data_IF_802517466711
#
_entry.id   IF_802517466711
#
_cell.length_a   1.000
_cell.length_b   1.000
_cell.length_c   1.000
_cell.angle_alpha   90.00
_cell.angle_beta   90.00
_cell.angle_gamma   90.00
#
_symmetry.space_group_name_H-M   'P 1'
#
loop_
_entity.id
_entity.type
_entity.pdbx_description
1 polymer ?
#
# COMPACT_ATOMS: atom_id res chain seq x y z
N UNK A 1 7.55 18.22 -32.48
CA UNK A 1 7.64 17.29 -31.76
C UNK A 1 5.76 17.00 -31.53
N UNK A 2 5.47 15.71 -32.57
CA UNK A 2 4.05 15.66 -31.45
C UNK A 2 3.68 14.86 -30.25
N UNK A 3 2.76 15.54 -29.89
CA UNK A 3 2.24 14.99 -28.46
C UNK A 3 1.70 13.68 -28.30
N UNK A 4 2.02 12.93 -28.97
CA UNK A 4 2.23 11.65 -29.19
C UNK A 4 3.29 10.37 -28.95
N UNK A 5 4.28 10.45 -28.43
CA UNK A 5 5.63 9.74 -28.28
C UNK A 5 6.05 9.23 -27.15
N UNK A 6 4.91 9.56 -25.84
CA UNK A 6 5.54 8.68 -24.71
C UNK A 6 3.90 8.04 -23.56
N UNK A 7 2.82 7.62 -24.34
CA UNK A 7 2.22 6.14 -23.51
C UNK A 7 2.47 5.54 -23.37
N UNK A 8 3.15 4.92 -22.27
CA UNK A 8 3.25 3.50 -22.30
C UNK A 8 2.81 2.19 -22.76
N UNK A 9 2.50 2.64 -23.99
CA UNK A 9 1.85 1.29 -25.27
C UNK A 9 1.19 -0.50 -24.71
N UNK A 10 1.93 -0.35 -24.24
CA UNK A 10 1.79 -2.07 -23.92
C UNK A 10 0.91 -1.77 -22.83
N UNK A 11 0.92 -1.03 -21.41
CA UNK A 11 0.22 -1.01 -20.73
C UNK A 11 -1.25 -0.78 -20.78
N UNK A 12 -1.70 0.55 -21.60
CA UNK A 12 -2.78 0.91 -22.31
C UNK A 12 -4.09 -0.75 -22.57
N UNK A 13 -3.58 -1.44 -23.82
CA UNK A 13 -4.49 -2.24 -23.71
C UNK A 13 -4.45 -3.27 -22.53
N UNK A 14 -3.46 -3.61 -21.68
CA UNK A 14 -4.07 -4.54 -20.48
C UNK A 14 -4.96 -3.81 -19.37
N UNK A 15 -4.44 -2.67 -19.24
CA UNK A 15 -5.46 -1.74 -18.49
C UNK A 15 -6.90 -1.96 -19.03
N UNK A 16 -7.19 -1.82 -20.36
CA UNK A 16 -8.14 -1.84 -20.49
C UNK A 16 -9.17 -3.09 -20.65
N UNK A 17 -8.39 -4.31 -21.23
CA UNK A 17 -8.51 -5.76 -20.55
C UNK A 17 -8.93 -6.04 -19.58
N UNK A 18 -8.21 -5.69 -18.00
CA UNK A 18 -8.81 -5.59 -16.89
C UNK A 18 -10.15 -5.08 -16.60
N UNK A 19 -9.57 -3.58 -16.34
CA UNK A 19 -11.71 -3.10 -16.80
C UNK A 19 -12.37 -3.30 -17.35
N UNK A 20 -12.53 -4.13 -18.06
CA UNK A 20 -13.53 -4.94 -19.01
C UNK A 20 -13.92 -5.73 -18.46
N UNK A 21 -12.76 -6.96 -18.11
CA UNK A 21 -13.07 -8.05 -17.08
C UNK A 21 -13.98 -7.74 -15.61
N UNK A 22 -13.20 -6.69 -15.13
CA UNK A 22 -13.56 -6.18 -13.86
C UNK A 22 -15.66 -6.00 -13.75
N UNK A 23 -15.52 -5.15 -14.87
CA UNK A 23 -16.69 -4.68 -15.38
C UNK A 23 -18.12 -6.23 -16.00
N UNK A 24 -16.86 -7.58 -15.68
CA UNK A 24 -17.84 -8.27 -16.08
C UNK A 24 -18.47 -8.30 -17.32
N UNK A 25 -17.62 -7.54 -18.68
CA UNK A 25 -18.27 -7.37 -19.53
C UNK A 25 -17.21 -8.53 -20.44
N UNK A 26 -17.94 -9.51 -21.53
CA UNK A 26 -17.17 -9.80 -22.68
C UNK A 26 -16.81 -8.76 -23.86
N UNK A 27 -15.56 -9.13 -24.81
CA UNK A 27 -15.35 -8.24 -25.74
C UNK A 27 -16.16 -7.85 -26.49
N UNK A 28 -17.34 -8.72 -27.14
CA UNK A 28 -18.61 -8.56 -27.93
C UNK A 28 -19.27 -7.40 -27.20
N UNK A 29 -19.38 -7.88 -26.00
CA UNK A 29 -20.81 -6.79 -25.06
C UNK A 29 -20.60 -5.51 -25.30
N UNK A 30 -19.00 -5.25 -24.48
CA UNK A 30 -17.90 -4.36 -24.26
C UNK A 30 -18.20 -3.18 -26.32
N UNK A 31 -17.90 -3.94 -27.32
CA UNK A 31 -17.95 -3.31 -28.44
C UNK A 31 -19.80 -2.88 -28.79
N UNK A 32 -20.45 -3.73 -28.77
CA UNK A 32 -21.90 -3.38 -28.42
C UNK A 32 -22.11 -1.84 -27.65
N UNK A 33 -22.11 -1.90 -26.79
CA UNK A 33 -22.12 -0.91 -25.79
C UNK A 33 -21.09 0.39 -26.09
N UNK A 34 -19.87 0.13 -26.50
CA UNK A 34 -19.53 1.12 -27.18
C UNK A 34 -18.97 1.57 -28.98
N UNK A 35 -20.24 0.95 -29.19
CA UNK A 35 -20.10 1.33 -30.83
C UNK A 35 -19.02 0.87 -31.39
N UNK A 36 -17.96 -0.03 -31.14
CA UNK A 36 -16.73 -0.45 -31.48
C UNK A 36 -16.28 -1.73 -32.32
N UNK A 37 -15.96 -1.35 -33.09
CA UNK A 37 -15.58 -3.07 -33.69
C UNK A 37 -14.81 -3.78 -33.39
N UNK A 38 -15.27 -5.43 -33.03
CA UNK A 38 -14.85 -6.91 -32.53
C UNK A 38 -13.18 -6.65 -32.66
N UNK A 39 -12.99 -6.18 -33.95
CA UNK A 39 -11.66 -6.15 -34.79
C UNK A 39 -10.90 -5.13 -33.45
N UNK A 40 -11.50 -3.88 -33.99
CA UNK A 40 -10.79 -2.85 -32.71
C UNK A 40 -10.40 -2.70 -31.79
N UNK A 41 -11.48 -3.45 -31.49
CA UNK A 41 -11.17 -3.62 -29.73
C UNK A 41 -9.83 -4.91 -29.61
N UNK A 42 -10.30 -6.28 -29.93
CA UNK A 42 -9.37 -7.17 -30.14
C UNK A 42 -7.84 -6.84 -30.50
N UNK A 43 -7.60 -5.43 -31.35
CA UNK A 43 -6.52 -5.13 -31.72
C UNK A 43 -5.78 -4.02 -30.77
N UNK A 44 -6.68 -3.42 -30.17
CA UNK A 44 -6.12 -2.41 -28.80
C UNK A 44 -5.40 -3.42 -27.50
N UNK A 45 -6.30 -4.36 -27.15
CA UNK A 45 -6.16 -4.95 -25.82
C UNK A 45 -4.99 -5.96 -25.76
N UNK A 46 -4.59 -6.22 -27.45
CA UNK A 46 -3.97 -7.23 -27.67
C UNK A 46 -2.33 -6.36 -27.87
N UNK A 47 -2.46 -4.83 -28.11
CA UNK A 47 -1.13 -4.03 -28.21
C UNK A 47 -0.86 -3.80 -29.51
N UNK A 48 -1.56 -4.14 -30.55
CA UNK A 48 -1.61 -4.58 -32.39
C UNK A 48 -1.74 -2.86 -32.57
N UNK A 49 -2.93 -2.29 -32.07
CA UNK A 49 -2.99 -1.21 -31.81
C UNK A 49 -2.26 -0.03 -30.87
N UNK A 50 -1.06 0.53 -31.43
CA UNK A 50 -0.22 1.33 -30.22
C UNK A 50 -0.79 2.75 -30.10
N UNK A 51 -1.18 3.05 -30.20
CA UNK A 51 -2.43 4.37 -30.17
C UNK A 51 -3.32 4.37 -30.87
N UNK A 52 -4.37 3.90 -30.11
CA UNK A 52 -5.68 3.92 -30.15
C UNK A 52 -6.33 5.90 -30.17
N UNK A 53 -7.53 6.26 -31.09
CA UNK A 53 -7.87 7.52 -31.29
C UNK A 53 -8.37 8.07 -29.75
N UNK A 54 -7.90 8.96 -29.10
CA UNK A 54 -8.61 9.83 -28.17
C UNK A 54 -10.20 9.38 -27.99
N UNK A 55 -10.75 9.51 -29.14
CA UNK A 55 -12.26 9.52 -28.97
C UNK A 55 -12.30 7.76 -28.48
N UNK A 56 -11.79 6.81 -29.28
CA UNK A 56 -12.01 5.47 -29.09
C UNK A 56 -11.66 5.23 -27.32
N UNK A 57 -11.02 5.59 -26.91
CA UNK A 57 -10.49 5.45 -25.52
C UNK A 57 -11.75 6.33 -24.38
N UNK A 58 -11.98 7.10 -25.07
CA UNK A 58 -13.11 7.76 -24.31
C UNK A 58 -14.58 6.76 -24.18
N UNK A 59 -15.21 6.60 -25.63
CA UNK A 59 -15.84 5.22 -26.07
C UNK A 59 -16.09 4.13 -25.09
N UNK A 60 -14.86 3.63 -24.80
CA UNK A 60 -14.30 2.35 -23.68
C UNK A 60 -14.05 2.95 -21.99
N UNK A 61 -14.08 4.37 -21.93
CA UNK A 61 -14.24 4.38 -20.74
C UNK A 61 -15.98 4.70 -20.22
N UNK A 62 -16.30 5.67 -20.87
CA UNK A 62 -17.93 5.87 -20.73
C UNK A 62 -19.00 4.74 -20.77
N UNK A 63 -18.12 3.43 -21.08
CA UNK A 63 -19.14 2.18 -20.76
C UNK A 63 -18.72 1.67 -19.90
N UNK A 64 -17.16 1.65 -19.79
CA UNK A 64 -16.73 0.99 -18.30
C UNK A 64 -17.05 1.81 -16.86
N UNK A 65 -17.26 3.32 -17.19
CA UNK A 65 -17.58 4.02 -15.85
C UNK A 65 -16.32 3.72 -15.65
N UNK A 66 -15.22 4.27 -16.04
CA UNK A 66 -13.92 5.10 -15.58
C UNK A 66 -13.57 6.04 -15.87
N UNK A 67 -13.05 6.77 -15.66
CA UNK A 67 -12.39 8.20 -16.03
C UNK A 67 -11.59 7.72 -17.06
N UNK A 68 -11.06 8.73 -17.68
CA UNK A 68 -10.27 8.84 -19.03
C UNK A 68 -8.95 8.92 -18.43
N UNK A 69 -8.56 9.31 -17.05
CA UNK A 69 -7.30 9.61 -16.67
C UNK A 69 -6.97 8.49 -15.82
N UNK A 70 -7.86 7.73 -15.55
CA UNK A 70 -8.20 6.15 -14.82
C UNK A 70 -7.34 4.90 -16.16
N UNK A 71 -7.96 4.96 -17.05
CA UNK A 71 -7.50 4.28 -18.31
C UNK A 71 -6.33 4.45 -19.47
N UNK A 72 -5.68 5.73 -19.33
CA UNK A 72 -4.73 6.64 -19.70
C UNK A 72 -3.56 6.52 -18.77
N UNK A 73 -3.82 6.12 -17.52
CA UNK A 73 -2.99 5.90 -16.31
C UNK A 73 -2.22 7.26 -15.64
N UNK A 74 -3.58 7.67 -15.78
CA UNK A 74 -2.91 9.31 -15.50
C UNK A 74 -2.03 9.89 -16.23
N UNK A 75 -2.65 10.68 -17.53
CA UNK A 75 -2.20 11.70 -17.83
C UNK A 75 -1.39 12.94 -16.92
N UNK A 76 -1.10 12.32 -16.41
CA UNK A 76 0.65 13.34 -15.36
C UNK A 76 -0.20 13.63 -13.98
N UNK A 77 -0.43 13.08 -13.24
CA UNK A 77 -0.45 12.62 -11.84
C UNK A 77 1.21 12.43 -11.35
N UNK A 78 2.45 12.59 -12.34
CA UNK A 78 3.57 12.52 -11.75
C UNK A 78 4.32 13.61 -12.68
N UNK A 79 3.45 14.86 -13.24
CA UNK A 79 3.99 16.11 -13.41
C UNK A 79 3.42 16.96 -12.53
N UNK A 80 4.58 17.45 -11.61
CA UNK A 80 4.66 18.13 -10.33
C UNK A 80 3.97 17.57 -8.87
N UNK A 81 4.22 16.34 -8.39
CA UNK A 81 4.87 16.15 -7.01
C UNK A 81 5.55 16.88 -6.53
N UNK A 82 5.22 17.56 -5.92
CA UNK A 82 5.99 18.77 -5.14
C UNK A 82 7.49 18.02 -3.87
N UNK A 83 8.10 18.80 -3.48
CA UNK A 83 9.23 18.79 -2.64
C UNK A 83 8.86 19.71 -1.42
N UNK A 84 8.82 18.94 -0.09
CA UNK A 84 9.30 19.63 0.87
C UNK A 84 10.11 20.92 0.90
N UNK A 85 10.13 21.92 2.26
CA UNK A 85 11.48 22.37 2.35
C UNK A 85 12.12 22.03 2.84
N UNK A 86 12.32 20.71 2.68
CA UNK A 86 13.39 19.70 3.45
C UNK A 86 13.83 18.99 2.42
N UNK A 87 13.37 19.26 1.19
CA UNK A 87 14.22 18.46 -0.02
C UNK A 87 13.23 17.10 -0.01
N UNK A 88 11.84 17.03 1.01
CA UNK A 88 11.42 15.41 0.60
C UNK A 88 10.56 15.30 -0.55
N UNK A 89 10.72 13.99 -1.35
CA UNK A 89 9.53 13.82 -2.66
C UNK A 89 9.62 12.78 -2.02
N UNK A 90 9.44 11.42 -1.17
CA UNK A 90 8.81 10.60 -1.38
C UNK A 90 9.04 10.29 0.26
N UNK A 91 7.44 10.17 0.67
CA UNK A 91 7.04 9.82 2.13
C UNK A 91 6.76 8.27 2.17
N UNK A 92 7.26 7.12 3.17
CA UNK A 92 7.19 6.01 4.11
C UNK A 92 6.13 6.29 4.66
N UNK A 93 4.86 4.97 4.97
CA UNK A 93 4.19 5.35 6.43
C UNK A 93 4.61 3.31 6.59
N UNK A 94 4.56 3.36 8.16
CA UNK A 94 4.57 2.21 8.25
C UNK A 94 2.79 2.21 8.54
N UNK A 95 2.44 0.78 9.09
CA UNK A 95 1.18 0.84 9.26
C UNK A 95 0.98 0.71 10.43
N UNK A 96 1.03 -0.55 11.40
CA UNK A 96 0.62 -1.05 13.01
C UNK A 96 1.83 0.14 13.65
N UNK A 97 0.46 0.70 14.36
CA UNK A 97 0.81 2.07 15.03
C UNK A 97 0.87 3.41 14.31
N UNK A 98 1.01 3.39 13.22
CA UNK A 98 0.91 4.74 12.46
C UNK A 98 -0.63 4.87 11.58
N UNK A 99 -1.02 3.73 10.95
CA UNK A 99 -2.12 3.75 10.08
C UNK A 99 -2.96 3.21 10.82
N UNK A 100 -2.75 2.12 11.39
CA UNK A 100 -4.03 1.20 12.15
C UNK A 100 -3.11 1.54 13.53
N UNK A 101 -4.05 1.34 14.42
CA UNK A 101 -3.48 0.89 15.77
C UNK A 101 -3.18 -0.75 16.11
N UNK A 102 -2.38 -0.78 16.88
CA UNK A 102 -1.34 -1.74 17.14
C UNK A 102 -2.62 -2.85 17.45
N UNK A 103 -2.25 -4.02 16.93
CA UNK A 103 -3.19 -5.62 17.33
C UNK A 103 -3.46 -5.96 18.60
N UNK A 104 -2.82 -5.75 19.34
CA UNK A 104 -2.90 -6.03 21.03
C UNK A 104 -4.28 -6.54 21.68
N UNK A 105 -5.80 -6.15 20.87
CA UNK A 105 -6.37 -6.37 21.26
C UNK A 105 -6.74 -7.59 21.10
N UNK A 106 -6.34 -8.12 19.85
CA UNK A 106 -6.15 -9.71 19.19
C UNK A 106 -5.67 -10.84 20.47
N UNK A 107 -4.97 -10.05 21.28
CA UNK A 107 -4.57 -11.48 21.84
C UNK A 107 -5.71 -11.14 23.73
N UNK A 108 -6.35 -10.47 23.74
CA UNK A 108 -7.29 -10.15 24.78
C UNK A 108 -8.61 -11.30 24.23
N UNK A 109 -8.74 -10.66 22.89
CA UNK A 109 -9.98 -11.68 22.47
C UNK A 109 -9.82 -12.99 22.46
N UNK A 110 -8.79 -13.05 22.08
CA UNK A 110 -8.38 -14.74 21.91
C UNK A 110 -7.89 -15.27 23.57
N UNK A 111 -7.80 -14.70 24.67
CA UNK A 111 -7.62 -15.12 26.29
C UNK A 111 -9.21 -15.17 26.22
N UNK A 112 -10.17 -14.40 25.90
CA UNK A 112 -11.51 -14.20 25.87
C UNK A 112 -12.29 -15.72 25.35
N UNK A 113 -11.71 -16.17 24.74
CA UNK A 113 -12.10 -17.36 23.69
C UNK A 113 -11.54 -18.54 24.21
N UNK A 114 -10.72 -18.80 24.54
CA UNK A 114 -9.46 -20.10 25.18
C UNK A 114 -9.57 -19.81 26.68
N UNK A 115 -9.40 -18.88 27.49
CA UNK A 115 -9.54 -18.75 29.03
C UNK A 115 -8.15 -18.92 29.10
N UNK A 116 -6.89 -18.52 28.44
CA UNK A 116 -5.45 -17.99 28.87
C UNK A 116 -5.24 -17.18 29.22
N UNK A 117 -4.08 -16.52 29.57
CA UNK A 117 -3.50 -15.13 29.58
C UNK A 117 -3.56 -14.74 28.56
N UNK A 118 -3.82 -13.29 28.62
CA UNK A 118 -3.28 -12.23 27.19
C UNK A 118 -1.65 -12.64 27.11
N UNK A 119 -0.82 -12.53 28.07
CA UNK A 119 0.26 -12.48 28.41
C UNK A 119 1.16 -13.38 27.84
N UNK A 120 0.72 -14.91 27.94
CA UNK A 120 0.62 -16.17 27.21
C UNK A 120 0.71 -16.19 26.02
N UNK A 121 -0.46 -15.65 25.51
CA UNK A 121 -0.97 -15.92 23.89
C UNK A 121 0.21 -14.77 23.70
N UNK A 122 0.76 -13.55 23.69
CA UNK A 122 1.33 -12.48 23.53
C UNK A 122 2.88 -13.56 23.65
N UNK A 123 3.34 -13.99 24.30
CA UNK A 123 4.71 -14.45 24.44
C UNK A 123 4.76 -15.73 23.16
N UNK A 124 4.07 -16.76 23.08
CA UNK A 124 3.86 -17.58 21.74
C UNK A 124 3.44 -16.75 20.93
N UNK A 125 3.33 -15.39 20.49
CA UNK A 125 3.08 -15.30 19.03
C UNK A 125 4.68 -14.79 18.66
N UNK A 126 5.22 -14.11 19.48
CA UNK A 126 6.03 -13.73 19.76
C UNK A 126 7.73 -14.51 19.16
N UNK A 127 7.32 -15.55 19.52
CA UNK A 127 8.24 -16.70 18.64
C UNK A 127 8.49 -16.60 17.35
N UNK A 128 7.03 -16.61 16.77
CA UNK A 128 6.71 -16.76 15.17
C UNK A 128 6.77 -15.64 14.10
N UNK A 129 6.82 -14.05 14.99
CA UNK A 129 6.54 -12.77 15.07
C UNK A 129 7.60 -12.92 13.46
N UNK A 130 8.76 -13.04 13.56
CA UNK A 130 9.94 -12.62 12.78
C UNK A 130 9.82 -13.96 11.88
N UNK A 131 9.61 -14.88 11.63
CA UNK A 131 9.35 -15.94 10.48
C UNK A 131 7.77 -15.64 9.80
N UNK A 132 6.73 -14.77 10.30
CA UNK A 132 5.97 -14.91 9.63
C UNK A 132 6.57 -13.38 8.90
N UNK A 133 6.80 -12.50 9.30
CA UNK A 133 7.25 -10.90 8.62
C UNK A 133 8.26 -11.20 7.92
N UNK A 134 8.86 -12.23 8.14
CA UNK A 134 10.22 -12.53 6.58
C UNK A 134 9.80 -13.60 5.57
N UNK A 135 8.73 -13.87 6.12
CA UNK A 135 7.93 -14.73 4.70
C UNK A 135 8.55 -16.14 5.06
N UNK A 136 9.31 -16.41 5.96
CA UNK A 136 9.40 -17.67 6.15
C UNK A 136 8.69 -18.54 6.93
N UNK A 137 7.72 -18.44 7.27
CA UNK A 137 6.62 -18.56 7.67
C UNK A 137 5.47 -18.32 7.26
N UNK A 138 4.44 -19.19 6.61
CA UNK A 138 2.75 -18.75 5.78
C UNK A 138 1.88 -18.19 7.21
N UNK A 139 0.63 -17.61 6.92
CA UNK A 139 -0.06 -17.83 8.03
C UNK A 139 -0.77 -18.51 8.19
N UNK A 140 -0.90 -19.64 7.35
CA UNK A 140 -1.59 -21.48 7.76
C UNK A 140 -0.68 -21.72 8.35
N UNK A 141 0.29 -22.06 8.48
CA UNK A 141 1.44 -22.91 9.30
C UNK A 141 1.67 -21.90 10.77
N UNK A 142 1.86 -20.85 10.95
CA UNK A 142 1.70 -19.98 12.12
C UNK A 142 0.12 -20.26 12.87
N UNK A 143 -1.07 -20.34 12.03
CA UNK A 143 -2.18 -20.81 12.49
C UNK A 143 -2.30 -22.17 13.74
N UNK A 144 -1.95 -23.32 12.31
CA UNK A 144 -1.53 -24.59 12.84
C UNK A 144 -0.62 -24.83 14.41
N UNK A 145 1.04 -23.65 13.93
CA UNK A 145 1.82 -24.06 15.53
C UNK A 145 0.95 -23.43 16.64
N UNK A 146 0.41 -22.30 16.08
CA UNK A 146 -0.15 -21.55 17.22
C UNK A 146 -0.77 -21.92 17.94
N UNK A 147 -1.26 -22.67 17.16
CA UNK A 147 -2.99 -23.29 18.28
C UNK A 147 -2.16 -24.43 19.11
N UNK A 148 -1.64 -25.23 18.66
CA UNK A 148 -0.50 -26.25 19.63
C UNK A 148 0.06 -25.88 20.23
N UNK A 149 0.57 -24.74 20.42
CA UNK A 149 1.37 -24.34 21.73
C UNK A 149 0.46 -23.36 22.36
N UNK A 150 -0.81 -23.02 22.48
CA UNK A 150 -2.14 -22.11 22.81
C UNK A 150 -2.85 -23.99 23.60
N UNK A 151 -2.52 -25.39 23.20
CA UNK A 151 -3.37 -26.00 23.86
C UNK A 151 -5.13 -26.75 23.09
N UNK A 152 -5.37 -25.56 21.78
CA UNK A 152 -6.33 -25.16 21.22
C UNK A 152 -6.95 -26.40 20.13
N UNK A 153 -8.05 -26.46 19.57
CA UNK A 153 -8.30 -27.10 18.34
C UNK A 153 -7.80 -26.42 17.08
N UNK A 154 -7.79 -24.81 16.90
CA UNK A 154 -7.45 -23.90 15.42
C UNK A 154 -8.02 -22.81 15.81
N UNK A 155 -6.69 -21.84 15.45
CA UNK A 155 -7.37 -20.74 15.52
C UNK A 155 -7.36 -19.72 14.13
N UNK A 156 -7.82 -18.73 13.82
CA UNK A 156 -7.60 -17.87 12.49
C UNK A 156 -7.39 -16.47 12.95
N UNK A 157 -5.94 -17.00 13.11
CA UNK A 157 -4.89 -15.24 13.41
C UNK A 157 -5.29 -14.15 12.85
N UNK A 158 -5.72 -14.45 11.60
CA UNK A 158 -5.99 -13.56 10.92
C UNK A 158 -7.33 -12.72 10.55
N UNK A 159 -8.23 -13.33 10.99
CA UNK A 159 -9.34 -13.30 11.85
C UNK A 159 -9.21 -12.34 13.04
N UNK A 160 -8.69 -12.57 13.63
CA UNK A 160 -8.61 -12.04 15.05
C UNK A 160 -7.82 -10.45 14.82
N UNK A 161 -6.65 -10.25 13.81
CA UNK A 161 -6.14 -9.33 13.73
C UNK A 161 -7.25 -8.40 13.17
N UNK A 162 -7.46 -8.51 12.10
CA UNK A 162 -8.11 -7.90 11.00
C UNK A 162 -9.67 -6.71 12.45
N UNK A 163 -10.02 -8.19 13.18
CA UNK A 163 -11.29 -7.70 13.77
C UNK A 163 -10.44 -6.58 15.14
N UNK A 164 -9.10 -6.59 15.08
CA UNK A 164 -8.42 -6.14 16.78
C UNK A 164 -7.81 -4.99 15.66
N UNK A 165 -7.49 -4.14 14.60
CA UNK A 165 -7.03 -3.25 14.47
C UNK A 165 -8.23 -1.70 14.08
N UNK A 166 -7.95 -0.67 13.98
CA UNK A 166 -8.79 -0.04 14.06
C UNK A 166 -8.12 0.98 13.38
N UNK A 167 -8.35 1.84 12.50
CA UNK A 167 -7.98 3.18 12.25
C UNK A 167 -7.52 4.48 12.19
N UNK A 168 -6.06 5.06 12.02
CA UNK A 168 -5.92 6.29 12.95
C UNK A 168 -6.30 7.28 11.74
N UNK A 169 -7.86 7.46 11.82
CA UNK A 169 -8.22 9.14 11.02
C UNK A 169 -7.49 9.57 10.42
N UNK A 170 -6.92 10.54 11.52
CA UNK A 170 -6.22 11.53 11.51
C UNK A 170 -5.45 11.20 10.25
N UNK A 171 -4.35 10.17 10.61
CA UNK A 171 -3.21 9.45 9.73
C UNK A 171 -3.50 9.30 8.41
N UNK A 172 -5.19 8.46 8.18
CA UNK A 172 -5.90 7.99 6.72
C UNK A 172 -5.96 9.68 5.90
N UNK A 173 -6.30 11.00 6.86
CA UNK A 173 -6.87 11.85 6.34
C UNK A 173 -5.41 12.72 5.68
N UNK A 174 -4.18 12.29 6.51
CA UNK A 174 -3.28 12.95 5.77
C UNK A 174 -2.57 12.32 4.80
N UNK A 175 -2.62 11.08 5.14
CA UNK A 175 -2.43 10.12 3.70
C UNK A 175 -2.84 10.20 2.32
N UNK A 176 -4.36 10.52 2.41
CA UNK A 176 -5.01 11.14 1.40
C UNK A 176 -4.91 12.33 0.43
N UNK A 177 -4.39 13.63 1.64
CA UNK A 177 -3.41 14.42 1.35
C UNK A 177 -2.13 14.53 0.41
N UNK A 178 -1.45 13.52 1.46
CA UNK A 178 0.03 13.38 0.67
C UNK A 178 -0.02 12.62 -0.61
N UNK A 179 -0.36 11.89 -0.77
CA UNK A 179 -1.03 11.26 -2.03
C UNK A 179 -1.48 11.75 -3.35
N UNK A 180 -1.44 13.18 -2.72
CA UNK A 180 -1.68 14.21 -4.18
C UNK A 180 -1.15 15.22 -3.91
N UNK A 181 -0.33 15.26 -3.02
CA UNK A 181 1.17 16.22 -3.16
C UNK A 181 2.70 15.53 -3.76
N UNK A 182 2.74 14.25 -2.88
CA UNK A 182 4.02 13.44 -3.23
C UNK A 182 4.24 11.90 -3.58
N UNK A 183 4.94 11.45 -3.94
CA UNK A 183 5.01 10.24 -4.19
C UNK A 183 5.11 9.65 -2.48
N UNK A 184 4.02 8.37 -2.62
CA UNK A 184 3.97 7.94 -1.47
C UNK A 184 4.04 6.05 -1.16
N UNK A 185 4.77 5.18 -0.49
CA UNK A 185 4.28 4.29 -0.25
C UNK A 185 4.33 3.76 1.30
N UNK A 186 4.14 2.30 1.40
CA UNK A 186 4.30 2.03 2.75
C UNK A 186 5.10 0.99 3.16
N UNK A 187 5.75 0.86 4.31
CA UNK A 187 6.83 -0.29 4.96
C UNK A 187 6.38 -0.71 6.28
N UNK A 188 6.27 -1.67 6.17
CA UNK A 188 5.29 -2.16 7.25
C UNK A 188 6.81 -4.15 7.43
N UNK A 189 6.53 -4.30 8.77
CA UNK A 189 6.63 -5.80 9.27
C UNK A 189 5.76 -6.11 9.32
N UNK A 190 5.36 -7.28 8.46
CA UNK A 190 3.51 -7.57 8.30
C UNK A 190 4.13 -8.75 7.78
N UNK A 191 3.08 -9.92 8.02
CA UNK A 191 2.27 -11.42 7.44
C UNK A 191 2.17 -10.93 6.21
N UNK A 192 2.36 -11.97 5.03
CA UNK A 192 1.78 -11.78 3.79
C UNK A 192 0.38 -12.25 3.75
N UNK A 193 -0.20 -11.11 2.79
CA UNK A 193 -1.84 -10.93 2.51
C UNK A 193 -2.72 -9.91 3.38
N UNK A 194 -2.01 -8.82 4.41
CA UNK A 194 -2.41 -8.64 5.88
C UNK A 194 -2.88 -7.41 5.13
N UNK A 195 -1.97 -6.55 4.16
CA UNK A 195 -1.91 -5.32 3.63
C UNK A 195 -3.42 -4.85 2.18
N UNK A 196 -3.00 -6.35 1.53
CA UNK A 196 -4.45 -6.32 0.46
C UNK A 196 -5.88 -6.73 1.33
N UNK A 197 -5.65 -7.66 2.37
CA UNK A 197 -7.09 -7.61 3.16
C UNK A 197 -7.54 -6.53 4.32
N UNK A 198 -6.62 -5.99 4.96
CA UNK A 198 -6.86 -4.59 5.13
C UNK A 198 -7.39 -3.30 4.30
N UNK A 199 -6.71 -3.29 3.08
CA UNK A 199 -7.28 -2.40 1.52
C UNK A 199 -9.23 -3.24 1.47
N UNK A 200 -8.69 -4.29 1.14
CA UNK A 200 -10.34 -4.67 0.96
C UNK A 200 -11.22 -4.49 1.63
N UNK A 201 -11.10 -4.25 3.72
CA UNK A 201 -11.95 -3.93 4.29
C UNK A 201 -12.18 -2.59 4.85
N UNK A 202 -11.29 -1.79 4.22
CA UNK A 202 -11.48 -0.44 4.31
C UNK A 202 -10.15 0.31 5.60
N UNK A 203 -9.47 -0.40 6.13
CA UNK A 203 -8.56 -0.40 7.18
C UNK A 203 -7.36 0.17 6.80
N UNK A 204 -6.88 0.40 5.34
CA UNK A 204 -5.98 1.58 4.91
C UNK A 204 -6.42 2.07 3.53
N UNK A 205 -6.11 3.84 3.35
CA UNK A 205 -6.20 4.29 2.32
C UNK A 205 -6.51 3.60 0.43
N UNK A 206 -7.82 3.91 0.40
CA UNK A 206 -7.79 3.66 -0.85
C UNK A 206 -7.51 4.83 -1.66
N UNK A 207 -5.68 4.82 -1.73
CA UNK A 207 -5.13 5.66 -2.62
C UNK A 207 -4.06 4.42 -3.61
N UNK A 208 -3.50 5.60 -4.75
CA UNK A 208 -2.41 4.85 -5.17
C UNK A 208 -1.22 5.12 -4.44
N UNK A 209 -0.34 4.35 -3.93
CA UNK A 209 1.07 3.99 -3.66
C UNK A 209 1.67 3.49 -4.86
N UNK A 210 2.93 4.52 -4.54
CA UNK A 210 3.98 4.46 -5.87
C UNK A 210 5.39 2.99 -5.35
N UNK A 211 5.00 2.56 -3.86
CA UNK A 211 5.92 1.78 -3.64
C UNK A 211 5.18 0.91 -2.41
N UNK A 212 5.17 -0.45 -2.08
CA UNK A 212 4.55 -1.10 -1.16
C UNK A 212 5.93 -2.17 -0.43
N UNK A 213 6.65 -2.21 0.72
CA UNK A 213 7.35 -2.65 1.14
C UNK A 213 6.81 -3.73 2.28
N UNK A 214 5.89 -4.93 1.79
CA UNK A 214 5.52 -6.01 2.45
C UNK A 214 6.98 -6.54 3.07
N UNK A 215 7.14 -7.08 4.32
CA UNK A 215 8.82 -7.42 4.87
C UNK A 215 8.82 -8.75 4.58
N UNK A 216 7.29 -9.50 4.47
CA UNK A 216 7.33 -10.80 4.55
C UNK A 216 7.29 -11.21 2.80
N UNK A 217 7.12 -10.19 2.02
CA UNK A 217 7.75 -10.34 0.37
C UNK A 217 8.92 -10.24 -0.13
N UNK A 218 9.26 -9.46 0.75
CA UNK A 218 10.65 -8.87 0.80
C UNK A 218 12.20 -9.63 1.20
N UNK A 219 11.57 -9.95 2.48
CA UNK A 219 12.23 -11.24 2.83
C UNK A 219 13.22 -10.84 4.24
N UNK A 220 12.66 -9.58 4.25
CA UNK A 220 13.52 -8.74 5.45
C UNK A 220 12.63 -7.81 6.64
N UNK A 221 12.89 -7.40 7.49
CA UNK A 221 11.97 -6.58 8.79
C UNK A 221 12.80 -5.58 9.43
N UNK A 222 12.03 -4.27 9.33
CA UNK A 222 12.43 -3.36 10.45
C UNK A 222 13.42 -4.11 11.73
N UNK A 223 13.94 -3.74 12.07
CA UNK A 223 15.31 -2.43 11.96
C UNK A 223 16.67 -2.99 11.08
N UNK A 224 16.39 -4.29 10.06
CA UNK A 224 17.55 -4.67 9.29
C UNK A 224 17.73 -3.73 8.14
N UNK A 225 18.85 -3.14 7.94
CA UNK A 225 19.74 -2.56 6.44
C UNK A 225 19.03 -3.23 4.95
N UNK A 226 18.37 -4.35 5.30
CA UNK A 226 18.47 -4.69 4.25
C UNK A 226 16.93 -4.47 3.45
N UNK A 227 16.10 -4.20 4.14
CA UNK A 227 14.38 -3.51 4.23
C UNK A 227 14.38 -1.87 3.82
N UNK A 228 15.61 -1.37 4.24
CA UNK A 228 16.03 0.41 4.11
C UNK A 228 16.84 0.37 2.49
N UNK A 229 17.16 -0.78 1.79
CA UNK A 229 17.86 -0.77 0.81
C UNK A 229 17.08 -1.05 -0.14
N UNK A 230 16.18 -1.77 -0.09
CA UNK A 230 14.61 -2.26 -0.94
C UNK A 230 13.69 -1.61 -0.78
N UNK A 231 13.53 -0.25 0.13
CA UNK A 231 13.18 0.56 -0.10
C UNK A 231 13.13 1.51 -0.66
N UNK A 232 14.63 2.08 -0.40
CA UNK A 232 15.24 3.19 -1.28
C UNK A 232 15.09 2.62 -2.82
N UNK A 233 15.77 1.63 -3.34
CA UNK A 233 15.64 1.08 -4.79
C UNK A 233 13.98 1.19 -5.19
N UNK A 234 12.65 0.72 -4.26
CA UNK A 234 11.46 1.20 -4.93
C UNK A 234 11.11 2.42 -4.69
N UNK A 235 11.68 3.21 -3.44
CA UNK A 235 11.39 4.74 -3.78
C UNK A 235 11.73 5.26 -5.25
N UNK A 236 13.13 5.12 -5.74
CA UNK A 236 13.96 5.62 -7.07
C UNK A 236 14.30 7.10 -6.58
N UNK A 237 14.51 7.65 -5.49
CA UNK A 237 14.64 9.05 -5.25
C UNK A 237 16.21 8.54 -4.50
N UNK A 238 17.03 9.84 -4.39
CA UNK A 238 18.03 10.17 -3.19
C UNK A 238 17.74 9.66 -2.15
N UNK A 239 18.17 8.82 -1.17
CA UNK A 239 18.32 8.87 0.33
C UNK A 239 17.38 9.96 1.02
N UNK A 240 18.39 11.14 1.24
CA UNK A 240 17.63 12.50 1.66
C UNK A 240 16.50 12.91 0.82
N UNK A 241 16.06 12.71 0.29
CA UNK A 241 14.52 12.92 -0.13
C UNK A 241 13.36 11.91 0.38
N UNK A 242 13.84 11.28 0.82
CA UNK A 242 13.12 9.91 1.73
C UNK A 242 12.73 10.29 3.14
N UNK A 243 11.55 10.56 3.40
CA UNK A 243 10.48 10.26 4.83
C UNK A 243 10.43 9.42 4.99
N UNK A 244 10.33 8.88 6.38
CA UNK A 244 9.74 7.65 7.21
C UNK A 244 9.22 8.17 8.12
N UNK A 245 8.17 8.09 8.52
CA UNK A 245 7.02 7.95 9.56
C UNK A 245 6.56 6.46 10.09
N UNK A 246 7.20 6.08 11.49
CA UNK A 246 7.01 4.87 12.15
C UNK A 246 6.79 5.63 14.01
N UNK A 247 6.26 4.28 13.98
CA UNK A 247 5.90 4.59 15.56
C UNK A 247 6.86 4.21 16.73
N UNK A 248 7.96 3.03 15.83
CA UNK A 248 8.95 2.61 16.82
C UNK A 248 10.21 3.35 16.66
N UNK A 249 10.84 3.60 17.85
CA UNK A 249 12.24 4.53 17.55
C UNK A 249 13.17 3.76 16.76
N UNK A 250 13.18 2.15 17.38
CA UNK A 250 14.50 1.55 16.20
C UNK A 250 14.21 1.39 15.22
N UNK A 251 13.33 1.70 14.62
CA UNK A 251 13.17 1.25 13.15
C UNK A 251 13.58 2.82 12.65
N UNK A 252 13.67 3.83 13.06
CA UNK A 252 13.91 5.01 12.91
C UNK A 252 15.48 5.38 12.88
N UNK A 253 16.23 4.71 13.62
CA UNK A 253 17.79 4.96 13.76
C UNK A 253 18.55 4.47 12.51
N UNK A 254 18.11 2.96 11.80
CA UNK A 254 18.65 2.79 10.49
C UNK A 254 18.53 3.58 9.23
N UNK A 255 16.76 4.00 9.65
CA UNK A 255 16.73 5.13 8.36
C UNK A 255 17.85 6.27 8.35
N UNK A 256 17.42 6.92 9.27
CA UNK A 256 18.41 7.98 9.47
C UNK A 256 20.23 7.83 9.09
N UNK A 257 20.46 6.82 9.73
CA UNK A 257 22.01 6.38 9.26
C UNK A 257 21.74 6.11 7.81
N UNK A 258 21.04 5.52 7.26
CA UNK A 258 20.96 5.39 5.76
C UNK A 258 20.73 6.79 5.04
N UNK A 259 20.56 8.37 6.00
CA UNK A 259 20.55 9.79 5.46
C UNK A 259 19.11 9.98 4.95
N UNK A 260 17.81 8.94 5.37
CA UNK A 260 16.47 9.36 5.69
C UNK A 260 16.63 10.39 6.02
N UNK A 261 15.04 11.12 6.09
CA UNK A 261 14.57 12.13 7.08
C UNK A 261 13.38 11.01 7.39
N UNK A 262 13.21 11.14 9.02
CA UNK A 262 12.54 10.30 9.51
C UNK A 262 11.51 11.28 10.81
N UNK A 263 10.64 10.72 10.91
CA UNK A 263 9.74 11.10 12.03
C UNK A 263 8.69 10.12 12.94
N UNK A 264 9.25 10.42 14.31
CA UNK A 264 8.41 9.26 14.96
C UNK A 264 6.79 9.58 15.30
N UNK A 265 6.40 8.99 15.35
CA UNK A 265 4.68 8.88 15.25
C UNK A 265 4.21 8.35 16.84
N UNK A 266 3.70 9.32 17.70
CA UNK A 266 2.69 8.38 18.52
C UNK A 266 1.28 8.08 18.13
N UNK A 267 1.12 7.27 18.58
CA UNK A 267 -0.62 6.68 18.49
C UNK A 267 -1.19 7.43 19.71
N UNK A 268 -0.41 7.37 20.96
CA UNK A 268 -1.60 7.82 22.14
C UNK A 268 -1.91 9.62 22.10
N UNK A 269 -0.83 10.28 20.84
CA UNK A 269 -1.37 11.20 20.50
C UNK A 269 -1.03 11.59 19.20
N UNK A 270 -2.15 10.74 18.49
CA UNK A 270 -2.58 11.12 17.25
C UNK A 270 -2.83 12.32 16.27
N UNK A 271 -3.24 13.22 17.36
CA UNK A 271 -3.70 14.39 16.84
C UNK A 271 -2.00 15.48 16.50
N UNK A 272 -1.95 15.48 17.28
CA UNK A 272 0.06 16.23 17.52
C UNK A 272 0.89 15.67 16.93
N UNK A 273 0.47 14.27 16.71
CA UNK A 273 1.81 13.68 15.79
C UNK A 273 1.64 14.32 14.51
N UNK A 274 0.22 13.96 13.72
CA UNK A 274 -0.11 14.17 12.71
C UNK A 274 0.42 15.36 12.10
N UNK A 275 -0.38 16.71 13.28
CA UNK A 275 -0.02 17.68 12.35
C UNK A 275 1.52 18.36 12.39
N UNK A 276 2.33 17.76 12.91
CA UNK A 276 3.78 17.98 12.91
C UNK A 276 4.37 17.11 11.77
N UNK A 277 3.63 15.68 11.20
CA UNK A 277 3.83 15.62 10.11
C UNK A 277 3.35 16.25 8.66
N UNK A 278 2.15 17.11 8.78
CA UNK A 278 1.90 17.88 8.01
C UNK A 278 3.13 18.95 7.60
N UNK A 279 2.99 19.62 8.97
CA UNK A 279 4.27 20.68 8.97
C UNK A 279 5.48 20.47 8.75
N UNK A 280 5.80 19.25 8.29
CA UNK A 280 7.08 18.75 7.81
C UNK A 280 6.80 18.32 6.49
N UNK A 281 6.13 18.19 6.04
CA UNK A 281 5.46 18.09 4.73
C UNK A 281 4.99 19.51 3.93
N UNK A 282 5.35 20.63 4.29
CA UNK A 282 5.06 22.18 4.06
C UNK A 282 5.72 22.15 2.60
N UNK A 283 5.50 22.54 1.44
CA UNK A 283 5.61 22.65 0.30
C UNK A 283 6.44 23.58 0.07
N UNK A 284 7.76 23.53 -0.63
CA UNK A 284 8.79 24.42 -0.92
C UNK A 284 8.42 25.61 -2.02
N UNK A 285 8.15 26.75 -1.37
CA UNK A 285 7.02 27.63 -1.66
C UNK A 285 7.60 28.36 -3.11
N UNK A 286 8.93 27.77 -3.48
CA UNK A 286 9.51 27.80 -4.67
C UNK A 286 9.62 26.91 -5.91
N UNK A 287 8.53 25.82 -5.61
CA UNK A 287 8.12 25.19 -6.83
C UNK A 287 6.74 25.03 -7.41
#
# INVERSE_FOLDING_TARGET
MSLGDKLDEKSLGKKLQSARQHAGLTQQAMCQQAGLSYSTLAKIERGAIKAPSIFTVKQIADVLSVSLDELLGGLNNNVNKKRTKSGVTFIYFDINGCLVRFYHRAFTAIAKDTGLSPDAIETYFWQYNDAICTGKMSISEFNIAFAQDLGIPSIDWQSYYLNAVNPITEMHELVQWASKNYRIGLLSNIGSGFIEDMKKVGLLPNVNYDAIVDSSKVGTIKPDPGIYQTAEAMAGVPSNEILLIDDTRSNLIPAQKAGWHVMWFNDYDCIESTERVRLALEIDPDQ
#
